data_IF_428716105131
#
_entry.id   IF_428716105131
#
_cell.length_a   1.000
_cell.length_b   1.000
_cell.length_c   1.000
_cell.angle_alpha   90.00
_cell.angle_beta   90.00
_cell.angle_gamma   90.00
#
_symmetry.space_group_name_H-M   'P 1'
#
loop_
_entity.id
_entity.type
_entity.pdbx_description
1 polymer ?
#
# COMPACT_ATOMS: atom_id res chain seq x y z
N UNK A 1 -0.79 8.96 -25.40
CA UNK A 1 0.77 8.04 -25.17
C UNK A 1 1.56 8.22 -25.97
N UNK A 2 1.88 8.01 -27.42
CA UNK A 2 3.51 8.29 -28.20
C UNK A 2 3.89 9.46 -28.22
N UNK A 3 3.53 10.06 -27.95
CA UNK A 3 4.31 11.58 -27.86
C UNK A 3 5.09 11.70 -26.58
N UNK A 4 4.69 11.39 -25.66
CA UNK A 4 5.38 11.76 -24.31
C UNK A 4 6.46 10.53 -24.28
N UNK A 5 6.57 9.83 -24.85
CA UNK A 5 7.65 8.53 -24.47
C UNK A 5 8.14 8.72 -26.01
N UNK A 6 8.46 9.35 -26.76
CA UNK A 6 9.26 9.73 -27.50
C UNK A 6 10.23 11.17 -26.77
N UNK A 7 9.94 12.29 -26.00
CA UNK A 7 10.27 13.17 -25.37
C UNK A 7 11.26 12.69 -24.23
N UNK A 8 10.54 11.53 -23.60
CA UNK A 8 11.62 10.92 -22.40
C UNK A 8 12.29 10.25 -22.92
N UNK A 9 12.80 9.54 -24.36
CA UNK A 9 13.87 9.53 -24.73
C UNK A 9 15.19 10.28 -25.18
N UNK A 10 14.64 11.54 -25.30
CA UNK A 10 15.47 12.28 -25.98
C UNK A 10 16.03 13.11 -24.75
N UNK A 11 15.39 12.85 -23.25
CA UNK A 11 16.09 13.46 -22.16
C UNK A 11 16.62 12.29 -21.63
N UNK A 12 16.69 11.37 -21.66
CA UNK A 12 17.29 10.18 -21.19
C UNK A 12 18.58 9.81 -22.18
N UNK A 13 18.80 10.24 -23.14
CA UNK A 13 20.28 10.02 -23.99
C UNK A 13 20.78 11.36 -24.28
N UNK A 14 20.38 12.74 -23.19
CA UNK A 14 20.82 13.86 -23.41
C UNK A 14 22.11 13.49 -22.01
N UNK A 15 21.59 12.75 -20.69
CA UNK A 15 22.36 12.48 -19.75
C UNK A 15 23.04 11.47 -19.81
N UNK A 16 23.48 10.85 -20.55
CA UNK A 16 24.43 9.44 -20.76
C UNK A 16 25.38 9.62 -21.85
N UNK A 17 25.89 10.61 -22.48
CA UNK A 17 27.23 10.70 -23.22
C UNK A 17 27.90 10.32 -21.51
N UNK A 18 28.87 9.23 -21.61
CA UNK A 18 29.69 8.70 -21.04
C UNK A 18 30.72 10.27 -21.58
N UNK A 19 31.73 10.68 -20.73
CA UNK A 19 32.77 11.94 -20.97
C UNK A 19 34.17 10.91 -21.91
N UNK A 20 33.63 11.25 -23.49
CA UNK A 20 34.46 10.23 -24.09
C UNK A 20 35.86 10.64 -23.97
N UNK A 21 36.77 10.15 -23.46
CA UNK A 21 37.91 9.73 -22.87
C UNK A 21 38.76 10.38 -24.22
N UNK A 22 38.93 11.80 -24.58
CA UNK A 22 39.86 12.29 -25.45
C UNK A 22 41.26 12.45 -24.89
N UNK A 23 41.56 11.23 -25.67
CA UNK A 23 43.40 10.56 -25.06
C UNK A 23 43.98 11.61 -25.72
N UNK A 24 44.18 13.18 -25.33
CA UNK A 24 45.11 13.84 -25.70
C UNK A 24 46.32 13.80 -24.72
N UNK A 25 47.24 13.05 -25.31
CA UNK A 25 48.68 12.75 -24.43
C UNK A 25 49.29 13.77 -24.76
N UNK A 26 48.90 14.98 -23.92
CA UNK A 26 49.29 15.80 -24.04
C UNK A 26 50.00 16.04 -22.76
N UNK A 27 51.41 15.94 -22.52
CA UNK A 27 52.20 15.92 -21.23
C UNK A 27 52.20 17.33 -20.67
N UNK A 28 51.07 17.45 -19.66
CA UNK A 28 50.49 18.81 -19.07
C UNK A 28 51.76 18.40 -17.77
N UNK A 29 52.61 19.51 -17.25
CA UNK A 29 53.49 19.54 -16.69
C UNK A 29 52.63 19.48 -14.79
N UNK A 30 53.01 18.18 -14.35
CA UNK A 30 52.72 18.02 -13.40
C UNK A 30 53.14 18.96 -11.99
N UNK A 31 53.11 19.87 -12.48
CA UNK A 31 52.99 21.27 -11.37
C UNK A 31 52.10 21.13 -9.90
N UNK A 32 52.99 20.25 -8.97
CA UNK A 32 51.90 19.84 -8.11
C UNK A 32 51.69 21.53 -7.16
N UNK A 33 50.59 22.04 -7.39
CA UNK A 33 50.02 22.52 -6.63
C UNK A 33 49.04 21.68 -5.97
N UNK A 34 49.54 21.04 -5.12
CA UNK A 34 48.12 20.62 -3.90
C UNK A 34 48.24 21.76 -3.25
N UNK A 35 46.47 22.47 -3.90
CA UNK A 35 45.94 22.92 -3.24
C UNK A 35 46.02 22.90 -1.91
N UNK A 36 46.86 23.19 -1.06
CA UNK A 36 46.45 22.90 0.86
C UNK A 36 45.49 24.29 1.03
N UNK A 37 43.80 23.31 0.52
CA UNK A 37 42.83 24.17 1.33
C UNK A 37 43.13 24.38 2.41
N UNK A 38 42.77 25.55 2.83
CA UNK A 38 43.36 26.27 4.46
C UNK A 38 42.63 25.73 5.66
N UNK A 39 43.08 25.33 6.43
CA UNK A 39 42.73 24.45 7.93
C UNK A 39 41.24 25.59 7.82
N UNK A 40 40.88 26.38 7.86
CA UNK A 40 39.43 27.05 7.78
C UNK A 40 38.60 26.72 7.20
N UNK A 41 39.22 26.36 5.80
CA UNK A 41 38.09 26.43 4.22
C UNK A 41 37.20 24.80 4.68
N UNK A 42 38.26 23.83 5.66
CA UNK A 42 38.07 22.44 5.88
C UNK A 42 36.85 22.96 6.83
N UNK A 43 37.00 23.44 8.13
CA UNK A 43 36.40 23.44 9.22
C UNK A 43 34.75 24.31 8.85
N UNK A 44 34.79 25.21 7.84
CA UNK A 44 33.55 25.42 6.99
C UNK A 44 32.89 24.47 6.41
N UNK A 45 33.43 23.94 5.42
CA UNK A 45 32.80 23.12 4.86
C UNK A 45 32.23 21.39 5.52
N UNK A 46 32.90 21.37 6.42
CA UNK A 46 32.54 20.47 7.71
C UNK A 46 31.46 20.60 8.28
N UNK A 47 31.19 21.82 8.87
CA UNK A 47 30.61 22.58 9.21
C UNK A 47 28.70 22.82 8.40
N UNK A 48 29.03 23.04 6.89
CA UNK A 48 27.89 22.84 5.84
C UNK A 48 27.91 21.94 5.68
N UNK A 49 28.54 20.89 5.42
CA UNK A 49 27.87 19.17 5.13
C UNK A 49 27.26 19.08 6.45
N UNK A 50 27.78 19.14 7.64
CA UNK A 50 26.80 18.74 8.86
C UNK A 50 25.14 19.56 9.33
N UNK A 51 25.05 20.42 8.30
CA UNK A 51 23.80 21.16 8.18
C UNK A 51 23.47 21.15 7.47
N UNK A 52 23.67 20.50 6.20
CA UNK A 52 23.21 19.88 5.00
C UNK A 52 22.32 18.64 5.60
N UNK A 53 23.34 17.80 5.98
CA UNK A 53 22.77 16.41 6.61
C UNK A 53 21.73 16.36 7.35
N UNK A 54 21.70 17.21 8.29
CA UNK A 54 20.99 17.53 9.25
C UNK A 54 19.27 17.94 8.66
N UNK A 55 19.55 18.91 7.57
CA UNK A 55 18.40 19.19 7.08
C UNK A 55 17.61 18.25 5.82
N UNK A 56 18.69 16.93 5.56
CA UNK A 56 18.04 16.15 5.29
C UNK A 56 17.70 14.87 5.43
N UNK A 57 18.04 14.69 6.88
CA UNK A 57 17.70 13.92 7.43
C UNK A 57 16.37 13.96 8.00
N UNK A 58 16.07 14.93 8.28
CA UNK A 58 14.66 16.28 8.72
C UNK A 58 13.48 16.02 7.81
N UNK A 59 13.79 16.49 6.53
CA UNK A 59 13.27 16.04 5.10
C UNK A 59 12.98 14.39 5.45
N UNK A 60 13.79 13.68 4.99
CA UNK A 60 13.38 12.30 5.39
C UNK A 60 12.63 11.78 6.18
N UNK A 61 12.52 12.29 6.96
CA UNK A 61 11.45 12.02 8.65
C UNK A 61 10.07 12.47 8.29
N UNK A 62 10.21 14.05 7.93
CA UNK A 62 9.00 14.05 7.25
C UNK A 62 7.62 13.25 5.81
N UNK A 63 8.93 13.21 5.01
CA UNK A 63 8.20 12.01 4.22
C UNK A 63 7.91 10.54 4.64
N UNK A 64 8.76 10.04 5.70
CA UNK A 64 8.43 8.55 6.01
C UNK A 64 7.35 9.09 7.07
N UNK A 65 6.54 9.97 7.90
CA UNK A 65 5.82 10.46 8.48
C UNK A 65 4.57 10.98 7.55
N UNK A 66 4.74 11.42 6.49
CA UNK A 66 3.87 11.74 5.54
C UNK A 66 3.37 10.09 5.09
N UNK A 67 4.03 9.17 4.56
CA UNK A 67 3.74 7.79 4.08
C UNK A 67 3.19 7.34 5.25
N UNK A 68 3.52 6.91 6.27
CA UNK A 68 3.45 6.26 6.78
C UNK A 68 1.78 6.72 7.23
N UNK A 69 1.36 7.70 7.65
CA UNK A 69 0.09 8.48 7.99
C UNK A 69 -1.00 8.24 6.70
N UNK A 70 -0.43 8.06 5.41
CA UNK A 70 -0.88 7.46 4.37
C UNK A 70 -0.90 6.21 4.24
N UNK A 71 -0.11 5.56 4.68
CA UNK A 71 -0.63 3.82 5.35
C UNK A 71 -1.93 3.49 5.69
N UNK A 72 -1.53 4.60 6.98
CA UNK A 72 -2.58 4.31 8.06
C UNK A 72 -4.31 4.59 7.35
N UNK A 73 -4.29 5.39 7.13
CA UNK A 73 -5.63 5.64 6.33
C UNK A 73 -6.11 4.76 4.95
N UNK A 74 -5.12 4.09 4.39
CA UNK A 74 -5.12 3.07 3.34
C UNK A 74 -5.86 2.00 4.24
N UNK A 75 -5.42 1.46 5.00
CA UNK A 75 -5.28 0.49 6.11
C UNK A 75 -6.87 0.55 6.52
N UNK A 76 -7.37 1.96 6.88
CA UNK A 76 -8.40 2.18 7.59
C UNK A 76 -9.52 1.94 6.55
N UNK A 77 -9.33 2.53 5.48
CA UNK A 77 -10.46 2.05 3.80
C UNK A 77 -10.31 0.82 3.59
N UNK A 78 -9.29 -0.17 3.38
CA UNK A 78 -9.16 -1.71 3.08
C UNK A 78 -10.34 -2.17 4.45
N UNK A 79 -10.40 -1.63 5.87
CA UNK A 79 -11.38 -2.28 6.48
C UNK A 79 -12.95 -1.94 6.17
N UNK A 80 -13.31 -0.48 6.21
CA UNK A 80 -14.74 -0.41 5.53
C UNK A 80 -14.73 -1.22 4.64
N UNK A 81 -14.11 -1.44 3.48
CA UNK A 81 -14.71 -1.87 2.21
C UNK A 81 -14.79 -3.81 2.60
N UNK A 82 -13.71 -4.19 3.25
CA UNK A 82 -14.31 -5.19 4.05
C UNK A 82 -15.23 -6.02 4.65
N UNK A 83 -16.07 -4.91 5.79
CA UNK A 83 -16.95 -4.45 6.07
C UNK A 83 -18.50 -4.53 4.96
N UNK A 84 -18.39 -4.12 4.08
CA UNK A 84 -18.87 -3.87 2.79
C UNK A 84 -19.12 -5.41 2.44
N UNK A 85 -17.99 -5.99 2.07
CA UNK A 85 -18.29 -7.20 1.34
C UNK A 85 -18.31 -8.53 2.04
N UNK A 86 -18.86 -8.86 3.77
CA UNK A 86 -19.63 -9.20 4.05
C UNK A 86 -20.81 -8.97 4.58
N UNK A 87 -20.98 -7.52 4.07
CA UNK A 87 -22.65 -7.16 3.66
C UNK A 87 -23.02 -8.06 2.73
N UNK A 88 -22.35 -7.93 1.71
CA UNK A 88 -22.81 -8.10 0.06
C UNK A 88 -22.89 -9.96 0.21
N UNK A 89 -21.94 -10.32 1.29
CA UNK A 89 -22.03 -11.94 1.50
C UNK A 89 -23.00 -12.24 1.62
N UNK A 90 -24.09 -11.71 3.12
CA UNK A 90 -25.04 -11.91 3.72
C UNK A 90 -26.65 -11.92 2.81
N UNK A 91 -26.29 -10.56 1.96
CA UNK A 91 -27.55 -10.22 1.25
C UNK A 91 -27.66 -11.58 0.00
N UNK A 92 -26.84 -11.94 -0.46
CA UNK A 92 -26.39 -13.33 -1.40
C UNK A 92 -26.82 -14.41 -0.32
N UNK A 93 -26.63 -14.92 0.30
CA UNK A 93 -27.10 -15.34 1.43
C UNK A 93 -28.29 -15.43 1.51
N UNK A 94 -29.25 -13.93 1.56
CA UNK A 94 -30.55 -14.35 1.58
C UNK A 94 -31.06 -14.43 0.24
N UNK A 95 -30.41 -14.08 -0.38
CA UNK A 95 -31.47 -14.29 -2.01
C UNK A 95 -31.59 -15.79 -2.21
N UNK A 96 -30.40 -16.11 -1.75
CA UNK A 96 -30.48 -17.95 -1.63
C UNK A 96 -31.34 -18.13 -0.74
N UNK A 97 -31.68 -18.19 0.32
CA UNK A 97 -32.63 -18.62 0.53
C UNK A 97 -34.21 -18.17 0.15
N UNK A 98 -34.33 -16.66 -0.06
CA UNK A 98 -35.68 -16.60 -0.94
C UNK A 98 -35.63 -17.76 -1.96
N UNK A 99 -34.69 -17.83 -2.89
CA UNK A 99 -35.18 -18.35 -4.31
C UNK A 99 -35.35 -20.05 -3.88
N UNK A 100 -34.86 -20.82 -2.57
CA UNK A 100 -35.22 -21.74 -2.00
C UNK A 100 -36.73 -21.87 -1.73
N UNK A 101 -37.31 -20.53 -1.09
CA UNK A 101 -38.28 -20.62 -0.48
C UNK A 101 -39.28 -20.25 -2.37
N UNK A 102 -39.15 -19.92 -3.20
CA UNK A 102 -39.17 -19.81 -4.44
C UNK A 102 -39.73 -20.88 -4.98
N UNK A 103 -38.34 -21.66 -5.08
CA UNK A 103 -38.38 -23.08 -5.49
C UNK A 103 -39.73 -24.04 -5.06
N UNK A 104 -40.10 -23.86 -4.16
CA UNK A 104 -40.98 -24.52 -3.35
C UNK A 104 -42.38 -24.18 -3.48
N UNK A 105 -42.28 -23.26 -3.53
CA UNK A 105 -44.04 -22.41 -3.75
C UNK A 105 -44.37 -22.86 -5.82
N UNK A 106 -43.78 -22.56 -6.51
CA UNK A 106 -43.33 -23.03 -7.79
C UNK A 106 -43.10 -24.21 -7.99
N UNK A 107 -42.95 -25.27 -7.36
CA UNK A 107 -43.42 -26.97 -7.59
C UNK A 107 -44.30 -27.15 -6.88
N UNK A 108 -45.22 -26.52 -5.38
CA UNK A 108 -46.31 -26.88 -5.47
C UNK A 108 -47.59 -26.15 -6.71
N UNK A 109 -47.05 -25.23 -6.93
CA UNK A 109 -48.14 -24.73 -8.19
C UNK A 109 -47.92 -25.51 -9.23
N UNK A 110 -46.71 -26.14 -9.88
CA UNK A 110 -46.70 -27.25 -10.63
C UNK A 110 -47.36 -28.66 -10.36
N UNK A 111 -47.33 -28.82 -8.73
CA UNK A 111 -47.69 -30.18 -8.72
C UNK A 111 -48.89 -30.11 -8.52
N UNK A 112 -49.68 -29.19 -7.81
CA UNK A 112 -51.24 -29.20 -7.84
C UNK A 112 -52.12 -29.24 -8.90
N UNK A 113 -51.77 -28.39 -9.75
CA UNK A 113 -52.45 -29.01 -11.05
C UNK A 113 -52.15 -29.86 -11.78
N UNK A 114 -50.88 -30.49 -11.97
CA UNK A 114 -50.89 -31.83 -12.57
C UNK A 114 -51.07 -33.31 -12.42
N UNK A 115 -50.79 -33.16 -10.28
CA UNK A 115 -50.55 -34.28 -9.51
C UNK A 115 -52.17 -35.12 -10.10
N UNK A 116 -53.13 -34.10 -9.91
CA UNK A 116 -54.74 -34.86 -10.12
C UNK A 116 -54.66 -35.91 -11.49
N UNK A 117 -53.89 -35.22 -12.45
CA UNK A 117 -53.95 -36.09 -13.90
C UNK A 117 -53.21 -36.76 -14.47
N UNK A 118 -51.87 -36.97 -13.54
CA UNK A 118 -50.83 -37.83 -14.07
C UNK A 118 -50.06 -38.55 -12.69
N UNK A 119 -50.06 -39.68 -12.19
CA UNK A 119 -49.66 -40.44 -11.36
C UNK A 119 -48.20 -41.07 -11.69
N UNK A 120 -47.38 -40.62 -12.26
CA UNK A 120 -45.94 -41.44 -12.22
C UNK A 120 -44.73 -39.99 -12.25
N UNK A 121 -45.13 -39.07 -11.66
CA UNK A 121 -43.83 -37.88 -11.28
C UNK A 121 -43.30 -38.65 -10.34
N UNK A 122 -41.99 -38.72 -9.64
CA UNK A 122 -41.06 -38.77 -8.78
C UNK A 122 -40.90 -36.96 -8.27
N UNK A 123 -40.90 -37.19 -7.18
CA UNK A 123 -40.97 -36.14 -6.29
C UNK A 123 -39.39 -35.13 -6.33
N UNK A 124 -39.66 -34.02 -6.72
CA UNK A 124 -37.68 -33.43 -7.07
C UNK A 124 -37.28 -33.84 -6.05
N UNK A 125 -36.22 -33.94 -6.45
CA UNK A 125 -34.69 -34.39 -5.66
C UNK A 125 -34.41 -32.90 -4.82
N UNK A 126 -34.56 -32.94 -3.53
CA UNK A 126 -34.08 -30.99 -3.19
C UNK A 126 -32.96 -30.96 -3.07
N UNK A 127 -32.24 -30.00 -3.89
CA UNK A 127 -30.69 -30.18 -3.92
C UNK A 127 -29.86 -29.57 -2.68
N UNK A 128 -29.19 -30.56 -1.81
CA UNK A 128 -28.97 -30.39 -1.06
C UNK A 128 -27.69 -29.83 -1.17
N UNK A 129 -27.96 -28.49 -0.75
CA UNK A 129 -26.80 -27.13 -0.97
C UNK A 129 -25.13 -27.73 -0.66
N UNK A 130 -24.33 -27.64 -2.09
CA UNK A 130 -23.10 -28.27 -1.88
C UNK A 130 -22.12 -26.96 -1.53
N UNK A 131 -22.55 -25.84 -1.20
CA UNK A 131 -21.28 -25.24 -0.54
C UNK A 131 -21.12 -25.38 0.61
N UNK A 132 -19.91 -25.85 1.07
CA UNK A 132 -19.58 -26.42 2.34
C UNK A 132 -19.78 -25.94 3.71
N UNK A 133 -20.09 -26.41 4.97
CA UNK A 133 -20.11 -26.02 5.98
C UNK A 133 -18.56 -25.54 6.24
N UNK A 134 -17.89 -26.29 5.91
CA UNK A 134 -16.57 -26.55 6.06
C UNK A 134 -15.86 -24.96 5.57
N UNK A 135 -16.43 -24.06 4.68
CA UNK A 135 -15.51 -22.92 4.06
C UNK A 135 -16.62 -21.59 4.99
N UNK A 136 -17.56 -21.82 5.63
CA UNK A 136 -18.10 -21.31 6.40
C UNK A 136 -16.61 -20.76 7.50
N UNK A 137 -16.95 -22.53 8.04
CA UNK A 137 -16.09 -22.26 9.04
C UNK A 137 -14.60 -21.76 8.95
N UNK A 138 -13.62 -21.95 7.80
CA UNK A 138 -12.26 -21.02 7.35
C UNK A 138 -12.51 -19.81 7.47
N UNK A 139 -13.78 -19.14 7.30
CA UNK A 139 -14.00 -17.68 7.33
C UNK A 139 -14.31 -17.22 8.41
N UNK A 140 -14.81 -18.15 9.11
CA UNK A 140 -14.76 -17.85 10.92
C UNK A 140 -14.11 -17.16 11.29
N UNK A 141 -12.76 -19.16 10.82
CA UNK A 141 -11.83 -18.82 11.90
C UNK A 141 -10.67 -17.82 11.15
N UNK A 142 -10.69 -17.65 9.57
CA UNK A 142 -9.95 -16.41 9.34
C UNK A 142 -9.78 -14.91 9.89
N UNK A 143 -11.70 -14.65 10.27
CA UNK A 143 -11.85 -13.36 10.96
C UNK A 143 -11.66 -13.49 12.59
N UNK A 144 -11.34 -14.59 13.26
CA UNK A 144 -10.79 -14.65 14.50
C UNK A 144 -9.54 -14.51 14.32
N UNK A 145 -8.72 -15.16 13.73
CA UNK A 145 -7.59 -14.30 13.29
C UNK A 145 -6.53 -13.32 12.70
N UNK A 146 -7.52 -12.60 12.13
CA UNK A 146 -6.65 -11.44 11.66
C UNK A 146 -7.15 -10.04 12.76
N UNK A 147 -6.62 -9.76 14.10
CA UNK A 147 -6.80 -8.70 14.84
C UNK A 147 -7.25 -7.62 13.90
N UNK A 148 -8.50 -7.11 14.43
CA UNK A 148 -8.63 -5.43 13.82
C UNK A 148 -7.72 -4.78 14.12
N UNK A 149 -7.52 -3.73 13.12
CA UNK A 149 -6.20 -3.18 12.70
C UNK A 149 -6.53 -2.06 13.70
N UNK A 150 -6.07 -1.53 14.94
CA UNK A 150 -5.77 -0.96 15.97
C UNK A 150 -5.55 0.11 15.79
N UNK A 151 -6.43 1.00 14.63
CA UNK A 151 -5.90 1.97 13.94
C UNK A 151 -5.66 3.51 15.06
N UNK A 152 -6.22 3.30 16.11
CA UNK A 152 -6.13 4.16 17.20
C UNK A 152 -4.28 3.96 17.98
N UNK A 153 -4.20 2.70 18.35
CA UNK A 153 -3.13 2.10 18.78
C UNK A 153 -1.82 2.75 17.60
N UNK A 154 -2.04 2.73 16.30
CA UNK A 154 -1.16 3.15 15.25
C UNK A 154 -0.97 4.61 15.05
N UNK A 155 -2.07 5.13 15.52
CA UNK A 155 -1.88 6.67 15.61
C UNK A 155 -1.45 7.50 16.78
N UNK A 156 -1.03 6.70 17.87
CA UNK A 156 -0.72 7.34 19.17
C UNK A 156 0.90 6.80 19.06
N UNK A 157 1.32 5.41 18.28
CA UNK A 157 2.65 5.48 17.95
C UNK A 157 2.64 4.33 19.71
N UNK A 158 1.42 3.73 20.32
CA UNK A 158 1.46 2.95 21.20
C UNK A 158 0.92 1.35 20.85
N UNK A 159 1.74 0.69 19.24
CA UNK A 159 1.00 -0.32 19.70
C UNK A 159 1.45 -1.36 20.56
N UNK A 160 0.67 -2.33 21.54
CA UNK A 160 1.13 -3.26 22.27
C UNK A 160 1.66 -4.32 21.82
N UNK A 161 2.79 -4.30 22.10
CA UNK A 161 3.77 -5.02 21.08
C UNK A 161 3.10 -6.79 21.24
N UNK A 162 2.32 -6.82 22.31
CA UNK A 162 1.89 -9.17 22.11
C UNK A 162 1.05 -8.96 21.13
N UNK A 163 0.41 -7.70 20.36
CA UNK A 163 -0.92 -8.43 19.42
C UNK A 163 -0.41 -8.23 18.18
N UNK A 164 0.98 -7.93 17.35
CA UNK A 164 1.72 -7.67 16.46
C UNK A 164 2.66 -9.09 16.57
N UNK A 165 2.55 -9.65 17.71
CA UNK A 165 3.40 -11.05 17.68
C UNK A 165 2.61 -12.31 16.95
N UNK A 166 1.51 -12.49 17.90
CA UNK A 166 -0.10 -13.16 17.19
C UNK A 166 -0.16 -13.44 16.09
N UNK A 167 0.09 -12.35 15.47
CA UNK A 167 -0.50 -12.50 13.76
C UNK A 167 0.36 -13.02 13.00
N UNK A 168 2.26 -12.98 13.07
CA UNK A 168 3.18 -12.69 12.83
C UNK A 168 3.07 -14.56 12.77
N UNK A 169 3.05 -14.46 14.13
CA UNK A 169 3.25 -16.36 14.63
C UNK A 169 2.24 -17.38 13.75
N UNK A 170 1.33 -17.06 13.83
CA UNK A 170 -0.04 -17.54 13.54
C UNK A 170 0.31 -17.50 11.51
N UNK A 171 0.74 -16.25 11.10
CA UNK A 171 1.10 -16.30 9.83
C UNK A 171 2.41 -17.44 9.18
N UNK A 172 3.41 -17.51 9.80
CA UNK A 172 4.69 -18.31 9.91
C UNK A 172 4.05 -20.32 10.12
N UNK A 173 3.17 -20.37 11.05
CA UNK A 173 2.40 -21.77 11.28
C UNK A 173 1.94 -21.89 10.08
N UNK A 174 0.91 -21.39 9.49
CA UNK A 174 0.63 -21.49 7.92
C UNK A 174 0.91 -21.80 6.78
N UNK A 175 2.31 -21.60 7.12
CA UNK A 175 3.11 -22.11 6.17
C UNK A 175 3.53 -23.88 6.17
N UNK A 176 2.74 -24.73 6.15
CA UNK A 176 2.94 -25.68 6.05
C UNK A 176 2.95 -26.25 4.69
N UNK A 177 3.65 -27.11 3.99
CA UNK A 177 4.86 -27.66 2.94
C UNK A 177 3.79 -27.84 1.88
N UNK A 178 3.00 -28.22 1.67
CA UNK A 178 1.60 -29.41 1.08
C UNK A 178 1.13 -28.44 0.37
N UNK A 179 0.96 -27.88 0.03
CA UNK A 179 0.08 -26.90 -1.40
C UNK A 179 1.39 -25.97 -2.02
N UNK A 180 2.17 -26.19 -2.63
CA UNK A 180 3.08 -25.73 -3.30
C UNK A 180 3.38 -25.89 -4.88
N UNK A 181 2.10 -25.80 -5.52
CA UNK A 181 2.08 -25.95 -6.96
C UNK A 181 0.99 -24.51 -7.12
N UNK A 182 1.69 -23.36 -8.04
CA UNK A 182 1.15 -22.56 -8.82
C UNK A 182 1.11 -21.14 -8.33
N UNK A 183 1.20 -20.69 -6.95
CA UNK A 183 0.81 -19.56 -6.82
C UNK A 183 2.27 -18.75 -7.62
N UNK A 184 2.52 -18.78 -8.41
CA UNK A 184 3.39 -17.18 -8.85
C UNK A 184 3.64 -15.76 -8.60
N UNK A 185 3.09 -15.87 -7.47
CA UNK A 185 2.60 -14.55 -6.80
C UNK A 185 4.35 -14.14 -6.06
N UNK A 186 5.53 -13.98 -7.20
CA UNK A 186 6.15 -13.59 -6.85
C UNK A 186 6.58 -11.69 -5.95
N UNK A 187 6.67 -12.34 -4.85
CA UNK A 187 7.16 -11.33 -4.15
C UNK A 187 6.15 -9.85 -3.97
N UNK A 188 4.80 -9.79 -3.11
CA UNK A 188 4.43 -8.59 -2.81
C UNK A 188 5.33 -7.41 -2.46
N UNK A 189 6.47 -7.80 -1.63
CA UNK A 189 7.17 -6.47 -1.04
C UNK A 189 7.78 -5.87 -2.85
N UNK A 190 8.02 -6.73 -4.06
CA UNK A 190 8.08 -6.06 -5.11
C UNK A 190 7.09 -5.09 -6.00
N UNK A 191 6.06 -5.64 -5.74
CA UNK A 191 5.05 -4.84 -6.58
C UNK A 191 4.95 -3.30 -5.37
N UNK A 192 4.87 -3.65 -4.16
CA UNK A 192 4.85 -2.34 -3.12
C UNK A 192 6.05 -1.72 -3.16
N UNK A 193 7.21 -1.98 -3.87
CA UNK A 193 8.51 -1.02 -3.83
C UNK A 193 8.28 -0.54 -5.20
N UNK A 194 7.85 -1.19 -6.14
CA UNK A 194 7.38 -0.74 -7.60
C UNK A 194 6.26 -0.04 -7.43
N UNK A 195 5.63 0.61 -6.32
CA UNK A 195 4.66 1.18 -6.56
C UNK A 195 4.58 2.39 -5.51
N UNK A 196 5.86 2.05 -4.50
CA UNK A 196 6.23 3.36 -3.71
C UNK A 196 7.38 4.22 -4.84
N UNK A 197 8.31 3.38 -5.02
CA UNK A 197 9.35 3.70 -6.23
C UNK A 197 8.72 4.26 -7.22
N UNK A 198 7.35 4.25 -8.07
CA UNK A 198 6.81 4.36 -9.14
C UNK A 198 5.86 5.41 -9.17
N UNK A 199 5.40 6.19 -8.39
CA UNK A 199 4.34 7.48 -8.64
C UNK A 199 4.78 8.47 -8.92
N UNK A 200 5.49 9.10 -9.54
CA UNK A 200 5.10 10.19 -10.47
C UNK A 200 3.27 10.28 -10.75
N UNK A 201 2.49 10.28 -9.36
CA UNK A 201 1.01 10.37 -10.12
C UNK A 201 1.00 12.18 -10.83
N UNK A 202 0.52 12.02 -12.10
CA UNK A 202 0.40 12.63 -13.15
C UNK A 202 -1.21 12.32 -13.17
N UNK A 203 -1.63 13.44 -12.02
CA UNK A 203 -3.08 13.44 -12.37
C UNK A 203 -3.74 13.59 -13.44
N UNK A 204 -4.26 13.21 -14.01
CA UNK A 204 -5.59 13.56 -15.23
C UNK A 204 -6.24 12.18 -15.38
N UNK A 205 -7.51 12.55 -14.72
CA UNK A 205 -8.61 11.13 -14.75
C UNK A 205 -9.83 11.43 -13.20
N UNK A 206 -9.60 12.19 -12.63
CA UNK A 206 -10.61 12.53 -11.88
C UNK A 206 -11.96 13.74 -12.02
N UNK A 207 -13.39 13.16 -11.86
CA UNK A 207 -14.09 14.23 -12.24
C UNK A 207 -14.19 15.14 -11.52
N UNK A 208 -14.26 16.62 -11.86
CA UNK A 208 -14.42 17.65 -11.67
C UNK A 208 -15.91 18.18 -11.12
N UNK A 209 -15.73 17.89 -9.62
CA UNK A 209 -17.04 18.52 -9.20
C UNK A 209 -16.29 19.66 -8.17
N UNK A 210 -16.97 20.75 -8.03
CA UNK A 210 -16.84 22.38 -8.41
C UNK A 210 -16.81 22.24 -6.67
N UNK A 211 -15.73 23.20 -6.37
CA UNK A 211 -15.48 24.30 -5.31
C UNK A 211 -14.72 23.33 -3.82
N UNK A 212 -13.57 23.21 -3.90
CA UNK A 212 -13.03 24.27 -2.77
C UNK A 212 -11.91 24.31 -3.03
N UNK A 213 -11.11 25.53 -3.34
CA UNK A 213 -9.87 26.17 -3.59
C UNK A 213 -9.47 26.02 -2.10
N UNK A 214 -8.83 25.22 -1.45
CA UNK A 214 -7.65 25.04 -0.48
C UNK A 214 -6.23 25.21 -1.34
N UNK A 215 -5.40 26.52 -1.32
CA UNK A 215 -4.64 26.53 -1.56
C UNK A 215 -3.06 25.84 -1.14
N UNK A 216 -2.90 25.14 -2.27
CA UNK A 216 -2.08 24.36 -2.36
C UNK A 216 -0.65 24.96 -2.50
N UNK A 217 -0.35 26.45 -2.02
CA UNK A 217 0.63 27.04 -1.99
C UNK A 217 2.18 26.13 -2.44
N UNK A 218 2.92 26.41 -3.66
CA UNK A 218 4.29 26.04 -4.20
C UNK A 218 5.13 25.90 -3.41
N UNK A 219 6.10 24.79 -3.28
CA UNK A 219 7.00 24.35 -2.50
C UNK A 219 8.13 24.25 -3.67
N UNK A 220 8.02 24.83 -4.88
CA UNK A 220 9.28 25.18 -5.77
C UNK A 220 9.53 26.99 -5.82
N UNK A 221 10.05 27.36 -4.68
CA UNK A 221 10.51 28.53 -4.93
C UNK A 221 11.24 28.90 -3.42
N UNK A 222 12.29 28.22 -2.54
CA UNK A 222 12.93 29.03 -2.00
C UNK A 222 14.35 28.63 -1.42
N UNK A 223 14.96 28.74 -2.87
CA UNK A 223 16.19 29.69 -2.61
C UNK A 223 16.65 30.68 -3.66
N UNK A 224 16.04 31.78 -3.43
CA UNK A 224 16.36 33.10 -3.34
C UNK A 224 17.61 32.92 -2.09
N UNK A 225 18.30 32.95 -2.19
CA UNK A 225 19.32 34.02 -0.82
C UNK A 225 19.02 35.35 -1.13
N UNK A 226 18.19 35.88 0.25
CA UNK A 226 18.50 37.03 0.48
C UNK A 226 19.42 36.79 1.62
N UNK A 227 20.50 37.79 0.76
CA UNK A 227 22.07 37.54 1.28
C UNK A 227 21.60 39.23 2.23
N UNK A 228 21.01 38.58 3.30
CA UNK A 228 21.21 39.52 4.82
C UNK A 228 22.75 39.40 4.80
N UNK A 229 23.28 40.86 4.84
CA UNK A 229 24.47 41.29 4.83
C UNK A 229 24.59 41.32 5.87
N UNK A 230 24.77 39.88 6.69
CA UNK A 230 25.52 39.81 8.16
C UNK A 230 26.92 40.44 7.93
N UNK A 231 27.16 40.88 9.02
CA UNK A 231 28.78 41.54 8.94
C UNK A 231 29.62 40.42 8.69
N UNK A 232 30.68 40.19 7.84
CA UNK A 232 31.37 39.66 7.80
C UNK A 232 32.40 39.65 8.54
N UNK A 233 32.54 38.93 10.04
CA UNK A 233 33.15 39.15 10.92
C UNK A 233 34.25 37.96 10.73
N UNK A 234 35.16 38.08 10.00
CA UNK A 234 36.23 37.17 10.03
C UNK A 234 36.82 37.12 11.37
N UNK A 235 36.22 36.91 12.20
CA UNK A 235 36.37 35.94 13.44
C UNK A 235 37.00 34.93 13.58
N UNK A 236 38.45 34.71 13.35
CA UNK A 236 39.00 33.31 13.41
C UNK A 236 38.32 32.43 14.36
N UNK A 237 37.31 31.58 13.81
CA UNK A 237 36.32 30.53 14.81
C UNK A 237 37.83 29.69 15.04
N UNK A 238 38.28 29.65 16.35
CA UNK A 238 39.32 28.67 16.72
C UNK A 238 38.38 27.23 16.55
N UNK A 239 39.24 26.38 16.13
CA UNK A 239 39.52 25.03 15.86
C UNK A 239 38.30 24.68 17.25
N UNK A 240 38.63 25.06 18.45
CA UNK A 240 38.22 24.64 19.84
C UNK A 240 36.61 24.99 19.80
N UNK A 241 36.04 26.14 18.96
CA UNK A 241 34.14 26.15 18.66
C UNK A 241 33.33 25.63 17.53
N UNK A 242 34.31 25.12 16.68
CA UNK A 242 33.83 24.22 15.55
C UNK A 242 33.58 22.79 16.40
N UNK A 243 34.33 21.92 16.80
CA UNK A 243 34.25 20.45 17.26
C UNK A 243 32.49 20.68 17.58
N UNK A 244 32.42 21.48 19.01
CA UNK A 244 31.08 21.36 19.68
C UNK A 244 29.77 21.81 18.35
N UNK A 245 30.02 22.28 17.74
CA UNK A 245 29.20 22.86 16.62
C UNK A 245 28.70 21.92 15.83
N UNK A 246 29.71 21.25 14.79
CA UNK A 246 29.80 20.10 14.29
C UNK A 246 28.83 18.65 14.86
N UNK A 247 29.85 18.28 16.15
CA UNK A 247 29.00 17.37 16.96
C UNK A 247 27.22 17.73 17.68
N UNK A 248 26.75 18.81 17.95
CA UNK A 248 25.71 19.16 17.97
C UNK A 248 24.55 18.86 16.92
N UNK A 249 25.58 18.68 15.06
CA UNK A 249 24.40 18.40 14.02
C UNK A 249 24.32 17.25 13.89
N UNK A 250 25.85 16.16 14.16
CA UNK A 250 25.81 14.23 14.28
C UNK A 250 24.92 14.17 15.27
N UNK A 251 24.40 14.48 16.32
CA UNK A 251 23.74 13.90 17.29
C UNK A 251 22.13 14.25 16.69
N UNK A 252 22.10 15.55 16.47
CA UNK A 252 20.16 15.33 15.34
C UNK A 252 20.20 15.04 14.48
N UNK A 253 21.22 14.29 13.95
CA UNK A 253 21.28 14.02 12.40
C UNK A 253 20.79 12.08 13.15
N UNK A 254 21.36 11.86 14.09
CA UNK A 254 21.35 10.39 14.79
C UNK A 254 19.88 10.49 15.49
N UNK A 255 19.27 11.01 16.34
CA UNK A 255 18.06 11.35 16.59
C UNK A 255 17.03 11.65 15.62
N UNK A 256 17.48 12.06 14.44
CA UNK A 256 15.91 12.04 13.13
C UNK A 256 16.14 10.77 12.37
N UNK A 257 17.18 10.11 12.21
CA UNK A 257 17.58 8.52 11.88
C UNK A 257 17.08 7.62 12.74
N UNK A 258 17.00 7.38 13.94
CA UNK A 258 16.08 6.99 14.82
C UNK A 258 14.65 7.18 14.21
N UNK A 259 14.26 8.69 14.47
CA UNK A 259 13.10 8.61 14.31
C UNK A 259 12.69 7.94 12.59
N UNK A 260 13.34 8.41 11.55
CA UNK A 260 13.02 7.27 10.12
C UNK A 260 12.89 5.89 10.69
N UNK A 261 13.77 5.19 11.26
CA UNK A 261 13.79 3.89 11.87
C UNK A 261 12.54 3.50 12.35
N UNK A 262 11.84 4.24 13.26
CA UNK A 262 10.59 3.87 14.26
C UNK A 262 9.70 4.06 12.67
N UNK A 263 9.52 4.87 11.76
CA UNK A 263 8.47 5.61 11.13
C UNK A 263 8.35 4.42 10.12
N UNK A 264 9.26 3.83 9.59
CA UNK A 264 9.72 2.55 8.53
C UNK A 264 9.57 1.02 9.41
N UNK A 265 9.57 1.01 10.28
CA UNK A 265 9.11 -0.05 10.97
C UNK A 265 7.50 0.03 11.71
N UNK A 266 6.98 0.96 11.19
CA UNK A 266 5.42 1.25 11.76
C UNK A 266 4.81 0.99 9.97
N UNK A 267 5.52 1.68 9.28
CA UNK A 267 5.15 1.54 7.52
C UNK A 267 5.29 0.02 7.31
N UNK A 268 6.53 -1.16 8.13
CA UNK A 268 6.41 -2.33 7.88
C UNK A 268 5.19 -3.05 8.07
N UNK A 269 5.12 -2.67 9.57
CA UNK A 269 3.70 -3.49 9.91
C UNK A 269 2.71 -3.39 9.43
N UNK A 270 2.27 -2.19 9.18
CA UNK A 270 0.79 -1.78 8.48
C UNK A 270 0.62 -2.29 6.96
N UNK A 271 2.11 -2.29 6.19
CA UNK A 271 1.94 -3.11 5.08
C UNK A 271 1.72 -4.99 4.98
N UNK A 272 2.09 -5.23 6.30
CA UNK A 272 1.90 -6.81 6.33
C UNK A 272 0.59 -6.86 6.97
N UNK A 273 -0.11 -5.64 8.19
CA UNK A 273 -1.82 -5.96 7.91
C UNK A 273 -2.53 -5.64 6.58
N UNK A 274 -2.03 -4.77 5.75
CA UNK A 274 -2.67 -5.04 4.72
C UNK A 274 -3.01 -5.73 3.62
N UNK A 275 -1.82 -6.85 3.40
CA UNK A 275 -1.28 -7.72 3.05
C UNK A 275 -2.48 -8.68 3.66
N UNK A 276 -2.52 -8.99 4.61
CA UNK A 276 -3.40 -9.79 5.37
C UNK A 276 -5.12 -9.62 4.99
N UNK A 277 -5.21 -8.42 5.39
CA UNK A 277 -6.59 -7.67 4.78
C UNK A 277 -7.31 -8.20 3.05
N UNK A 278 -6.15 -8.19 2.68
CA UNK A 278 -6.46 -8.10 1.03
C UNK A 278 -6.47 -9.85 1.10
N UNK A 279 -5.51 -10.84 1.40
CA UNK A 279 -5.47 -12.08 1.07
C UNK A 279 -7.29 -12.78 1.74
N UNK A 280 -7.54 -11.49 3.25
CA UNK A 280 -8.88 -12.32 3.21
C UNK A 280 -10.12 -11.61 2.63
N UNK A 281 -10.12 -10.66 1.79
CA UNK A 281 -10.83 -9.62 1.01
C UNK A 281 -10.97 -10.88 0.15
N UNK A 282 -9.75 -11.54 -0.84
CA UNK A 282 -9.90 -12.36 -1.89
C UNK A 282 -10.55 -13.26 -1.62
N UNK A 283 -10.54 -14.37 -0.55
CA UNK A 283 -11.51 -15.33 0.04
C UNK A 283 -13.08 -15.36 -0.02
N UNK A 284 -13.58 -14.03 0.86
CA UNK A 284 -14.34 -13.67 0.30
C UNK A 284 -15.37 -13.20 -1.04
N UNK A 285 -14.47 -12.53 -2.21
CA UNK A 285 -14.59 -12.63 -3.45
C UNK A 285 -14.61 -13.79 -4.22
N UNK A 286 -13.91 -15.02 -3.91
CA UNK A 286 -13.69 -15.78 -4.49
C UNK A 286 -15.61 -16.93 -3.65
N UNK A 287 -15.66 -16.55 -2.76
CA UNK A 287 -16.89 -17.37 -2.00
C UNK A 287 -17.77 -16.63 -2.66
N UNK A 288 -17.99 -15.37 -2.93
CA UNK A 288 -19.05 -14.34 -3.45
C UNK A 288 -19.40 -14.73 -4.84
N UNK A 289 -18.04 -14.83 -5.84
CA UNK A 289 -18.05 -15.50 -7.04
C UNK A 289 -19.25 -16.38 -7.13
N UNK A 290 -18.98 -17.61 -6.57
CA UNK A 290 -19.37 -18.81 -6.63
C UNK A 290 -21.10 -19.39 -6.08
N UNK A 291 -21.43 -17.98 -5.17
CA UNK A 291 -22.88 -17.68 -4.30
C UNK A 291 -23.62 -17.09 -5.74
N UNK A 292 -22.73 -16.15 -5.87
CA UNK A 292 -23.16 -15.31 -7.05
C UNK A 292 -24.23 -16.35 -8.55
N UNK A 293 -22.93 -16.92 -8.72
CA UNK A 293 -23.06 -18.01 -10.48
C UNK A 293 -24.27 -19.16 -9.89
N UNK A 294 -24.36 -19.93 -8.34
CA UNK A 294 -25.19 -20.10 -7.89
C UNK A 294 -26.77 -20.03 -8.25
N UNK A 295 -26.79 -18.38 -7.23
CA UNK A 295 -28.11 -18.00 -7.32
C UNK A 295 -28.45 -17.56 -9.11
N UNK A 296 -27.94 -17.09 -9.67
CA UNK A 296 -28.49 -16.67 -11.42
C UNK A 296 -28.95 -17.92 -11.60
N UNK A 297 -27.82 -18.68 -11.66
CA UNK A 297 -28.54 -20.34 -12.24
C UNK A 297 -29.70 -20.83 -11.86
N UNK A 298 -30.02 -20.60 -10.35
CA UNK A 298 -31.17 -21.08 -9.63
C UNK A 298 -32.24 -20.29 -10.39
N UNK A 299 -31.95 -18.46 -10.07
CA UNK A 299 -33.48 -17.20 -10.68
C UNK A 299 -33.95 -17.69 -12.23
N UNK A 300 -32.57 -18.08 -13.07
CA UNK A 300 -33.05 -18.48 -14.40
C UNK A 300 -33.48 -20.00 -14.67
N UNK A 301 -33.17 -21.03 -13.71
CA UNK A 301 -34.38 -21.82 -13.78
C UNK A 301 -35.46 -22.05 -13.41
N UNK A 302 -35.80 -20.53 -12.43
CA UNK A 302 -36.80 -20.61 -11.79
C UNK A 302 -37.77 -19.62 -12.67
N UNK A 303 -37.20 -18.78 -13.20
CA UNK A 303 -38.09 -17.74 -14.35
C UNK A 303 -38.67 -18.70 -15.41
N UNK A 304 -37.78 -19.99 -16.00
CA UNK A 304 -38.47 -20.83 -17.08
C UNK A 304 -39.58 -21.58 -16.67
N UNK A 305 -39.04 -21.93 -15.70
CA UNK A 305 -40.52 -22.72 -14.71
C UNK A 305 -41.80 -21.58 -14.82
N UNK A 306 -41.88 -20.89 -14.15
CA UNK A 306 -42.70 -19.80 -14.26
C UNK A 306 -43.02 -19.61 -15.16
N UNK A 307 -42.72 -19.35 -16.39
CA UNK A 307 -43.21 -19.23 -17.70
C UNK A 307 -44.04 -20.09 -18.21
N UNK A 308 -43.57 -21.30 -18.13
CA UNK A 308 -44.53 -22.70 -18.37
C UNK A 308 -45.70 -22.70 -18.16
N UNK A 309 -45.94 -22.30 -16.36
CA UNK A 309 -47.01 -22.33 -15.66
C UNK A 309 -48.51 -21.24 -16.25
#
# INVERSE_FOLDING_TARGET
MSFFLAQRKQLLDASHKPPTSRNNDDKIPRDAKKDTLTTNEWQTQTLQYAKQGTESAKRARKLAEEARMTGILTAEELSKQTEQLETVQDDVETIHRNLEDSEYVISEIEGGFFDNVLPFRKAPKVYKRMAAPAEKRRIEEAKKGIPGIDVEGMKTGKTDKNSTWTVVKNQERRRKPEDQKDSNFKNPFKYFWNWWSGTEWSATDAPQDSSNTMQQESLQQVHNTVEANEPSVTENLSHERLAPLVDKHLRKQDEELDRIGLAVKDMKEIALRMNAELSYQERIMDSLEVNVEDADHRLHGNLRRVNRI
#
